data_IF_456330116565
#
_entry.id   IF_456330116565
#
_cell.length_a   1.000
_cell.length_b   1.000
_cell.length_c   1.000
_cell.angle_alpha   90.00
_cell.angle_beta   90.00
_cell.angle_gamma   90.00
#
_symmetry.space_group_name_H-M   'P 1'
#
loop_
_entity.id
_entity.type
_entity.pdbx_description
1 polymer ?
#
# COMPACT_ATOMS: atom_id res chain seq x y z
N UNK A 1 -20.04 -28.49 16.28
CA UNK A 1 -19.12 -27.62 16.31
C UNK A 1 -18.65 -27.08 14.77
N UNK A 2 -18.83 -25.62 14.64
CA UNK A 2 -18.61 -24.66 13.53
C UNK A 2 -17.90 -24.25 13.44
N UNK A 3 -17.08 -24.74 12.03
CA UNK A 3 -15.85 -24.84 11.46
C UNK A 3 -15.76 -23.16 10.70
N UNK A 4 -15.57 -22.29 11.80
CA UNK A 4 -15.59 -20.86 11.27
C UNK A 4 -14.06 -21.10 10.35
N UNK A 5 -14.05 -21.34 9.43
CA UNK A 5 -13.04 -20.86 8.74
C UNK A 5 -12.90 -19.36 8.32
N UNK A 6 -12.86 -18.36 9.11
CA UNK A 6 -12.30 -17.10 9.03
C UNK A 6 -11.31 -16.58 8.59
N UNK A 7 -10.58 -15.42 7.74
CA UNK A 7 -9.18 -14.96 7.93
C UNK A 7 -8.67 -14.96 9.22
N UNK A 8 -7.87 -15.42 9.38
CA UNK A 8 -6.27 -15.46 10.48
C UNK A 8 -6.54 -14.30 10.69
N UNK A 9 -6.16 -13.27 12.19
CA UNK A 9 -6.35 -12.05 12.68
C UNK A 9 -4.34 -11.79 11.98
N UNK A 10 -4.21 -10.51 11.29
CA UNK A 10 -2.88 -9.95 11.26
C UNK A 10 -2.57 -8.92 12.11
N UNK A 11 -3.38 -8.64 13.27
CA UNK A 11 -2.80 -7.76 14.32
C UNK A 11 -3.00 -8.67 16.08
N UNK A 12 -2.01 -8.57 16.45
CA UNK A 12 -2.38 -9.11 17.87
C UNK A 12 -2.04 -7.96 18.71
N UNK A 13 -2.93 -7.52 20.18
CA UNK A 13 -2.81 -6.56 20.88
C UNK A 13 -2.29 -7.13 22.09
N UNK A 14 -0.65 -6.34 22.35
CA UNK A 14 -0.28 -6.53 23.94
C UNK A 14 -0.94 -5.86 24.80
N UNK A 15 -1.76 -6.40 26.17
CA UNK A 15 -2.49 -5.43 26.79
C UNK A 15 -1.68 -4.80 27.60
N UNK A 16 -0.46 -5.50 27.81
CA UNK A 16 0.67 -5.16 29.39
C UNK A 16 0.89 -3.53 28.63
N UNK A 17 1.28 -3.81 27.14
CA UNK A 17 2.35 -2.20 27.04
C UNK A 17 1.06 -1.42 25.91
N UNK A 18 -0.46 -1.85 25.77
CA UNK A 18 -1.08 -1.30 24.86
C UNK A 18 -0.97 -0.91 23.34
N UNK A 19 0.42 -2.12 22.74
CA UNK A 19 0.63 -2.03 21.81
C UNK A 19 0.04 -3.25 20.78
N UNK A 20 -0.09 -2.46 19.45
CA UNK A 20 -0.97 -3.36 18.69
C UNK A 20 0.13 -4.12 17.51
N UNK A 21 0.56 -5.18 17.26
CA UNK A 21 1.79 -6.15 16.64
C UNK A 21 0.95 -6.68 15.45
N UNK A 22 1.92 -6.33 14.66
CA UNK A 22 1.47 -6.96 13.20
C UNK A 22 2.12 -8.24 13.07
N UNK A 23 1.12 -9.48 12.92
CA UNK A 23 1.53 -10.66 12.27
C UNK A 23 1.14 -11.32 10.94
N UNK A 24 1.94 -12.51 10.61
CA UNK A 24 1.83 -12.67 9.64
C UNK A 24 1.65 -12.14 7.89
N UNK A 25 3.08 -11.60 7.94
CA UNK A 25 3.63 -11.03 7.00
C UNK A 25 4.05 -12.20 5.68
N UNK A 26 3.29 -13.34 5.42
CA UNK A 26 3.04 -13.83 3.96
C UNK A 26 2.67 -13.11 2.83
N UNK A 27 2.67 -12.01 2.91
CA UNK A 27 2.05 -11.23 1.43
C UNK A 27 2.45 -9.53 1.86
N UNK A 28 3.81 -10.01 1.35
CA UNK A 28 4.74 -8.49 1.32
C UNK A 28 4.73 -7.88 0.10
N UNK A 29 5.23 -6.60 -0.13
CA UNK A 29 4.85 -5.54 -1.53
C UNK A 29 4.04 -5.76 -2.16
N UNK A 30 2.84 -5.78 -1.66
CA UNK A 30 1.95 -5.63 -2.83
C UNK A 30 1.43 -7.33 -3.33
N UNK A 31 1.78 -8.22 -3.02
CA UNK A 31 1.20 -9.46 -3.17
C UNK A 31 0.42 -9.62 -2.86
N UNK A 32 -0.65 -9.25 -2.24
CA UNK A 32 -1.97 -9.65 -2.09
C UNK A 32 -2.94 -8.30 -3.16
N UNK A 33 -2.24 -7.86 -3.80
CA UNK A 33 -2.82 -7.15 -4.71
C UNK A 33 -3.02 -7.75 -6.36
N UNK A 34 -1.87 -8.02 -6.37
CA UNK A 34 -1.24 -8.73 -7.52
C UNK A 34 -1.85 -10.51 -7.40
N UNK A 35 -1.80 -11.02 -6.43
CA UNK A 35 -2.02 -12.66 -6.82
C UNK A 35 -3.21 -12.95 -5.96
N UNK A 36 -3.65 -11.98 -5.74
CA UNK A 36 -5.42 -12.88 -4.72
C UNK A 36 -6.22 -12.51 -6.05
N UNK A 37 -7.70 -13.51 -6.58
CA UNK A 37 -8.47 -12.81 -7.52
C UNK A 37 -8.81 -12.06 -6.90
N UNK A 38 -8.93 -11.48 -5.48
CA UNK A 38 -10.16 -10.24 -5.22
C UNK A 38 -8.79 -9.81 -4.93
N UNK A 39 -8.12 -8.19 -5.16
CA UNK A 39 -7.10 -7.69 -4.82
C UNK A 39 -7.41 -6.59 -3.68
N UNK A 40 -6.60 -6.71 -3.11
CA UNK A 40 -6.44 -5.42 -1.76
C UNK A 40 -6.25 -4.66 -2.20
N UNK A 41 -6.88 -3.64 -2.10
CA UNK A 41 -6.53 -2.29 -2.57
C UNK A 41 -6.54 -0.78 -1.76
N UNK A 42 -6.67 -1.37 -0.78
CA UNK A 42 -6.12 -0.79 0.37
C UNK A 42 -4.86 -0.62 1.34
N UNK A 43 -4.22 0.29 1.42
CA UNK A 43 -2.79 0.61 1.84
C UNK A 43 -2.46 -0.07 3.32
N UNK A 44 -3.57 0.58 4.39
CA UNK A 44 -3.53 0.03 5.74
C UNK A 44 -5.00 -0.25 5.68
N UNK A 45 -5.30 -1.01 6.76
CA UNK A 45 -6.73 -1.24 7.44
C UNK A 45 -7.18 -0.01 8.57
N UNK A 46 -7.53 1.05 7.85
CA UNK A 46 -8.07 2.00 8.96
C UNK A 46 -9.60 1.75 9.68
N UNK A 47 -10.05 0.77 10.00
CA UNK A 47 -11.79 0.62 10.04
C UNK A 47 -12.42 1.38 10.73
N UNK A 48 -13.37 1.57 10.88
CA UNK A 48 -14.26 2.36 11.61
C UNK A 48 -14.19 2.20 13.20
N UNK A 49 -13.73 1.10 13.67
CA UNK A 49 -13.24 1.08 15.28
C UNK A 49 -11.97 1.49 15.35
N UNK A 50 -11.38 1.52 13.94
CA UNK A 50 -10.14 1.66 14.49
C UNK A 50 -10.23 3.82 14.73
N UNK A 51 -10.71 3.99 13.74
CA UNK A 51 -11.12 5.79 13.46
C UNK A 51 -12.27 6.32 14.49
N UNK A 52 -13.01 5.79 15.10
CA UNK A 52 -13.78 6.22 15.85
C UNK A 52 -12.84 5.66 17.56
N UNK A 53 -11.45 5.24 18.00
CA UNK A 53 -11.13 4.90 18.98
C UNK A 53 -9.85 5.82 18.55
N UNK A 54 -9.78 6.79 17.72
CA UNK A 54 -8.96 7.96 17.53
C UNK A 54 -9.62 9.32 17.22
N UNK A 55 -11.50 9.45 17.12
CA UNK A 55 -12.05 10.08 16.89
C UNK A 55 -12.00 11.56 18.11
N UNK A 56 -11.82 11.37 19.14
CA UNK A 56 -11.47 12.16 20.12
C UNK A 56 -10.03 13.24 20.34
N UNK A 57 -9.43 12.84 19.46
CA UNK A 57 -8.26 13.51 19.48
C UNK A 57 -8.49 14.44 18.45
N UNK A 58 -9.33 14.81 17.40
CA UNK A 58 -9.80 15.25 16.44
C UNK A 58 -8.84 14.98 15.00
N UNK A 59 -9.24 15.23 13.72
CA UNK A 59 -9.05 14.92 12.34
C UNK A 59 -7.43 14.97 12.17
N UNK A 60 -6.52 16.37 12.73
CA UNK A 60 -5.18 15.81 12.51
C UNK A 60 -4.46 15.10 13.51
N UNK A 61 -5.02 14.48 14.44
CA UNK A 61 -4.60 13.70 15.58
C UNK A 61 -3.45 13.24 15.37
N UNK A 62 -2.62 12.62 16.71
CA UNK A 62 -1.68 11.57 16.60
C UNK A 62 -1.50 10.82 15.60
N UNK A 63 -1.72 9.79 14.93
CA UNK A 63 -1.89 9.12 14.01
C UNK A 63 -1.52 9.47 12.90
N UNK A 64 -2.26 10.62 11.89
CA UNK A 64 -1.38 11.65 11.36
C UNK A 64 -0.04 11.98 11.05
N UNK A 65 0.23 12.97 12.43
CA UNK A 65 1.76 13.35 12.64
C UNK A 65 2.98 12.43 12.80
N UNK A 66 2.45 11.23 13.58
CA UNK A 66 2.87 10.11 13.17
C UNK A 66 3.33 9.53 11.68
N UNK A 67 2.22 9.33 11.39
CA UNK A 67 2.37 8.73 9.85
C UNK A 67 3.29 9.97 9.00
N UNK A 68 3.08 10.96 8.85
CA UNK A 68 3.83 12.06 8.18
C UNK A 68 5.70 12.05 9.09
N UNK A 69 5.57 11.34 10.22
CA UNK A 69 6.80 11.74 10.81
C UNK A 69 8.10 10.67 9.86
N UNK A 70 7.14 9.76 10.16
CA UNK A 70 7.09 7.87 9.83
C UNK A 70 7.98 8.13 8.37
N UNK A 71 6.67 8.42 7.60
CA UNK A 71 7.52 8.73 6.20
C UNK A 71 8.11 9.23 5.90
N UNK A 72 8.38 10.88 6.20
CA UNK A 72 9.71 11.36 5.90
C UNK A 72 10.67 11.01 6.82
N UNK A 73 11.01 10.14 7.39
CA UNK A 73 12.02 9.60 8.16
C UNK A 73 12.87 7.99 7.56
N UNK A 74 11.43 7.57 6.70
CA UNK A 74 11.50 6.68 5.59
C UNK A 74 12.87 7.17 4.27
N UNK A 75 12.20 8.51 3.77
CA UNK A 75 12.42 8.99 2.63
C UNK A 75 13.95 9.36 2.44
N UNK A 76 14.27 9.75 4.22
CA UNK A 76 15.26 10.60 4.22
C UNK A 76 15.97 9.45 4.19
N UNK A 77 16.47 8.13 4.79
CA UNK A 77 16.96 7.15 4.29
C UNK A 77 16.61 6.17 2.92
N UNK A 78 15.95 6.51 1.87
CA UNK A 78 15.21 5.71 1.30
C UNK A 78 16.39 4.64 0.27
N UNK A 79 17.38 5.30 0.27
CA UNK A 79 19.04 4.36 -0.51
C UNK A 79 18.96 2.90 0.33
N UNK A 80 19.34 3.34 2.11
CA UNK A 80 19.32 1.81 2.59
C UNK A 80 18.25 1.09 2.42
N UNK A 81 17.29 1.40 2.71
CA UNK A 81 15.59 0.87 2.08
C UNK A 81 15.30 0.28 1.29
N UNK A 82 16.08 0.75 -0.38
CA UNK A 82 15.83 0.24 -1.05
C UNK A 82 16.83 -0.56 -1.65
N UNK A 83 18.15 -0.94 -0.46
CA UNK A 83 18.84 -1.94 -1.02
C UNK A 83 18.91 -2.96 0.03
N UNK A 84 18.07 -2.68 0.83
CA UNK A 84 17.77 -4.11 1.48
C UNK A 84 16.61 -4.60 1.41
N UNK A 85 15.63 -4.17 0.54
CA UNK A 85 14.14 -4.32 0.37
C UNK A 85 15.02 -5.01 -0.77
N UNK A 86 15.35 -4.44 -1.92
CA UNK A 86 16.14 -5.56 -3.09
C UNK A 86 16.34 -6.58 -3.38
N UNK A 87 17.89 -7.04 -1.83
CA UNK A 87 18.53 -8.34 -1.41
C UNK A 87 17.19 -8.71 -1.11
N UNK A 88 16.24 -8.78 -0.01
CA UNK A 88 15.47 -9.48 0.74
C UNK A 88 14.64 -9.93 -0.88
N UNK A 89 14.11 -9.34 -1.77
CA UNK A 89 13.10 -9.81 -2.91
C UNK A 89 14.17 -10.56 -3.58
N UNK A 90 15.41 -10.34 -4.23
CA UNK A 90 16.05 -11.39 -4.76
C UNK A 90 16.68 -12.60 -4.08
N UNK A 91 16.85 -12.79 -2.79
CA UNK A 91 17.24 -13.87 -2.13
C UNK A 91 16.31 -14.59 -1.95
N UNK A 92 14.61 -13.91 -1.66
CA UNK A 92 13.57 -15.12 -1.27
C UNK A 92 12.70 -15.24 -2.10
N UNK A 93 12.77 -15.04 -3.52
CA UNK A 93 12.03 -15.50 -4.78
C UNK A 93 12.86 -15.57 -5.98
N UNK A 94 13.96 -16.34 -6.32
CA UNK A 94 14.57 -16.01 -8.02
C UNK A 94 14.07 -16.21 -9.05
N UNK A 95 12.35 -16.93 -8.77
CA UNK A 95 11.66 -17.16 -9.74
C UNK A 95 10.12 -16.14 -9.83
N UNK A 96 10.39 -15.47 -8.80
CA UNK A 96 8.91 -14.42 -8.97
C UNK A 96 9.26 -13.48 -9.78
N UNK A 97 8.80 -13.78 -10.79
CA UNK A 97 8.42 -12.91 -12.12
C UNK A 97 7.65 -11.41 -12.04
N UNK A 98 7.44 -11.56 -10.83
CA UNK A 98 6.66 -9.81 -10.17
C UNK A 98 7.83 -9.33 -9.17
N UNK A 99 9.12 -9.47 -8.92
CA UNK A 99 9.86 -8.92 -8.46
C UNK A 99 10.13 -7.97 -9.22
N UNK A 100 10.41 -7.46 -10.09
CA UNK A 100 10.55 -5.89 -10.91
C UNK A 100 9.39 -4.88 -10.40
N UNK A 101 8.53 -5.24 -10.32
CA UNK A 101 7.59 -4.51 -10.46
C UNK A 101 7.08 -4.20 -8.92
N UNK A 102 7.74 -5.48 -7.75
CA UNK A 102 7.77 -5.08 -6.32
C UNK A 102 8.65 -3.97 -6.46
N UNK A 103 9.81 -4.08 -6.46
CA UNK A 103 11.04 -3.06 -6.54
C UNK A 103 11.15 -1.83 -6.68
N UNK A 104 9.90 -1.80 -8.58
CA UNK A 104 9.86 -0.38 -8.70
C UNK A 104 8.45 0.13 -7.87
N UNK A 105 7.72 -0.61 -7.73
CA UNK A 105 6.31 -0.11 -6.36
C UNK A 105 6.79 0.51 -5.35
N UNK A 106 8.24 -0.10 -4.79
CA UNK A 106 8.58 0.04 -3.31
C UNK A 106 9.77 1.72 -3.59
N UNK A 107 10.01 1.36 -4.58
CA UNK A 107 11.11 2.61 -5.28
C UNK A 107 9.90 3.66 -5.26
N UNK A 108 9.02 3.79 -5.97
CA UNK A 108 7.82 4.88 -6.22
C UNK A 108 7.37 5.35 -4.88
N UNK A 109 7.17 4.38 -3.97
CA UNK A 109 6.40 4.71 -2.80
C UNK A 109 7.50 5.56 -1.64
N UNK A 110 8.79 5.32 -1.50
CA UNK A 110 9.69 6.30 -1.21
C UNK A 110 9.66 7.66 -1.62
N UNK A 111 9.61 7.58 -3.11
CA UNK A 111 10.29 8.65 -4.18
C UNK A 111 8.84 9.36 -4.01
N UNK A 112 7.77 9.02 -3.16
CA UNK A 112 6.06 9.92 -2.76
C UNK A 112 5.46 10.04 -4.04
N UNK A 113 5.51 8.88 -5.00
CA UNK A 113 4.09 8.77 -5.86
C UNK A 113 3.28 8.49 -5.44
N UNK A 114 2.10 9.50 -6.12
CA UNK A 114 0.46 9.08 -5.52
C UNK A 114 0.41 7.27 -5.52
N UNK A 115 0.29 6.95 -4.35
CA UNK A 115 -0.42 5.06 -3.67
C UNK A 115 -1.41 4.79 -5.22
N UNK A 116 -2.17 5.71 -5.28
CA UNK A 116 -3.18 5.41 -6.36
C UNK A 116 -3.01 4.79 -7.76
N UNK A 117 -1.80 5.53 -8.44
CA UNK A 117 -0.67 5.19 -9.20
C UNK A 117 -0.12 3.87 -9.21
N UNK A 118 0.57 3.69 -8.04
CA UNK A 118 1.14 2.89 -7.72
C UNK A 118 0.55 1.20 -8.03
N UNK A 119 -0.88 1.58 -7.26
CA UNK A 119 -2.13 0.34 -7.31
C UNK A 119 -2.13 0.29 -8.58
N UNK A 120 -2.66 1.49 -9.53
CA UNK A 120 -3.23 0.94 -10.69
C UNK A 120 -2.11 0.48 -11.95
N UNK A 121 -0.86 0.93 -11.07
CA UNK A 121 0.17 0.34 -12.06
C UNK A 121 0.73 -1.33 -11.93
N UNK A 122 0.08 -2.24 -10.80
CA UNK A 122 0.38 -3.49 -10.39
C UNK A 122 -0.35 -3.83 -11.47
N UNK A 123 0.15 -5.05 -12.40
CA UNK A 123 -0.26 -6.07 -12.96
C UNK A 123 -0.95 -6.85 -12.49
N UNK A 124 -2.29 -6.99 -11.75
CA UNK A 124 -3.16 -8.11 -11.45
C UNK A 124 -2.81 -9.20 -12.97
N UNK A 125 -2.77 -10.44 -12.60
CA UNK A 125 -2.86 -11.30 -13.92
C UNK A 125 -4.56 -11.71 -13.60
N UNK A 126 -5.37 -11.45 -12.92
CA UNK A 126 -6.65 -12.12 -12.47
C UNK A 126 -7.64 -11.41 -12.62
N UNK A 127 -7.38 -10.27 -13.07
CA UNK A 127 -8.26 -9.09 -13.21
C UNK A 127 -8.09 -8.44 -14.49
N UNK A 128 -7.68 -8.61 -15.91
CA UNK A 128 -7.63 -7.94 -17.73
C UNK A 128 -8.99 -7.51 -17.66
N UNK A 129 -9.77 -8.11 -17.36
CA UNK A 129 -11.85 -8.00 -17.70
C UNK A 129 -11.75 -6.86 -17.04
N UNK A 130 -11.91 -6.95 -15.70
CA UNK A 130 -12.43 -6.15 -14.85
C UNK A 130 -11.30 -4.19 -14.54
N UNK A 131 -10.10 -4.45 -15.44
CA UNK A 131 -8.42 -4.10 -14.32
C UNK A 131 -8.85 -2.33 -14.80
N UNK A 132 -10.56 -1.62 -15.90
CA UNK A 132 -10.85 -0.68 -15.75
C UNK A 132 -11.48 0.20 -14.37
N UNK A 133 -12.22 -0.88 -14.42
CA UNK A 133 -13.32 -0.77 -13.20
C UNK A 133 -12.50 -0.56 -11.93
N UNK A 134 -11.40 -1.25 -11.94
CA UNK A 134 -10.82 -0.84 -10.44
C UNK A 134 -9.90 -0.22 -10.49
N UNK A 135 -9.07 0.31 -11.72
CA UNK A 135 -8.46 1.52 -11.50
C UNK A 135 -9.27 2.58 -11.08
N UNK A 136 -10.47 2.35 -12.06
CA UNK A 136 -11.44 3.76 -11.51
C UNK A 136 -11.88 3.86 -9.91
N UNK A 137 -12.29 2.72 -9.37
CA UNK A 137 -12.36 2.46 -7.66
C UNK A 137 -11.13 2.80 -7.07
N UNK A 138 -9.82 2.73 -7.63
CA UNK A 138 -8.58 3.36 -7.00
C UNK A 138 -8.33 4.34 -6.77
N UNK A 139 -8.01 5.00 -8.17
CA UNK A 139 -8.38 6.74 -8.42
C UNK A 139 -9.34 7.59 -7.51
N UNK A 140 -10.71 7.02 -7.84
CA UNK A 140 -11.69 7.71 -6.89
C UNK A 140 -12.43 8.76 -7.75
N UNK A 141 -13.74 9.22 -6.71
CA UNK A 141 -14.12 10.73 -7.44
C UNK A 141 -13.56 11.44 -7.20
N UNK A 142 -13.06 12.39 -8.76
CA UNK A 142 -12.80 13.72 -8.54
C UNK A 142 -13.66 14.75 -7.34
N UNK A 143 -15.07 14.83 -6.79
CA UNK A 143 -15.81 15.28 -6.32
C UNK A 143 -15.27 14.83 -5.00
N UNK A 144 -15.70 13.79 -4.31
CA UNK A 144 -15.31 13.36 -3.48
C UNK A 144 -14.30 12.93 -2.69
N UNK A 145 -13.08 12.67 -3.33
CA UNK A 145 -11.68 11.76 -2.78
C UNK A 145 -10.89 12.83 -3.39
N UNK A 146 -10.20 13.04 -2.09
CA UNK A 146 -9.15 13.97 -2.01
C UNK A 146 -7.66 13.24 -2.92
N UNK A 147 -7.40 12.09 -2.78
CA UNK A 147 -6.58 10.89 -3.99
C UNK A 147 -7.00 11.11 -5.26
N UNK A 148 -8.25 11.60 -5.48
CA UNK A 148 -8.42 11.88 -7.37
C UNK A 148 -7.78 13.73 -7.19
N UNK A 149 -8.37 14.48 -6.34
CA UNK A 149 -7.98 15.99 -6.68
C UNK A 149 -6.72 15.94 -6.60
N UNK A 150 -5.76 15.53 -5.87
CA UNK A 150 -4.24 15.58 -5.79
C UNK A 150 -3.59 15.04 -7.11
N UNK A 151 -4.15 13.90 -7.55
CA UNK A 151 -4.05 13.39 -9.52
C UNK A 151 -4.11 14.46 -10.48
N UNK A 152 -5.04 15.68 -10.45
CA UNK A 152 -5.34 16.82 -11.28
C UNK A 152 -4.58 17.57 -11.18
N UNK A 153 -3.71 17.63 -9.93
CA UNK A 153 -2.64 18.89 -9.52
C UNK A 153 -1.27 18.30 -9.87
N UNK A 154 -1.13 16.98 -10.09
CA UNK A 154 0.20 16.42 -10.13
C UNK A 154 0.58 16.78 -11.72
N UNK A 155 1.36 17.37 -12.04
CA UNK A 155 1.51 17.35 -13.35
C UNK A 155 2.13 16.17 -14.50
N UNK A 156 0.71 15.86 -15.63
CA UNK A 156 1.08 14.76 -16.18
C UNK A 156 2.29 14.44 -16.71
N UNK A 157 3.48 15.36 -16.94
CA UNK A 157 4.57 15.02 -17.37
C UNK A 157 5.36 14.02 -16.60
N UNK A 158 5.23 14.04 -15.32
CA UNK A 158 5.61 12.70 -13.99
C UNK A 158 4.82 11.79 -14.56
N UNK A 159 3.64 11.42 -14.83
CA UNK A 159 3.06 10.14 -14.91
C UNK A 159 3.68 9.33 -16.41
N UNK A 160 3.98 9.95 -17.56
CA UNK A 160 4.58 9.59 -18.61
C UNK A 160 5.82 8.80 -18.58
N UNK A 161 7.10 9.78 -17.52
CA UNK A 161 8.20 9.23 -17.21
C UNK A 161 7.90 7.89 -16.16
N UNK A 162 6.74 7.27 -15.28
CA UNK A 162 6.52 6.03 -14.84
C UNK A 162 6.30 5.18 -15.71
N UNK A 163 5.76 5.51 -16.91
CA UNK A 163 5.16 3.89 -18.03
C UNK A 163 6.19 4.15 -18.92
N UNK A 164 7.24 5.03 -19.49
CA UNK A 164 7.97 5.27 -20.31
C UNK A 164 9.35 4.17 -20.02
N UNK A 165 9.74 4.01 -18.77
CA UNK A 165 11.63 3.40 -18.80
C UNK A 165 10.84 2.15 -18.15
N UNK A 166 11.21 1.42 -19.72
CA UNK A 166 10.93 -0.22 -19.86
C UNK A 166 12.78 -0.12 -19.48
#
# INVERSE_FOLDING_TARGET
MLNIRGPKPNFIIDTSSDQIIGIDFGSGFNAATILLPVPELIPIRLTRQVTQLMSHIGRAGLFRATMIHRMNALRQNSDLLEHALKTKINILRSDDIYAKDRIKSTRFKLNGINPTLIIGFLRSSNLKEARHQMEKVVRGDKIDSKRAQILLKYNSNRYHKLTVDE
#
